data_IF_628596707176
#
_entry.id   IF_628596707176
#
_cell.length_a   1.000
_cell.length_b   1.000
_cell.length_c   1.000
_cell.angle_alpha   90.00
_cell.angle_beta   90.00
_cell.angle_gamma   90.00
#
_symmetry.space_group_name_H-M   'P 1'
#
loop_
_entity.id
_entity.type
_entity.pdbx_description
1 polymer ?
#
# COMPACT_ATOMS: atom_id res chain seq x y z
N UNK A 1 -16.07 2.37 -5.99
CA UNK A 1 -14.93 2.27 -5.25
C UNK A 1 -15.08 0.52 -5.16
N UNK A 2 -14.06 -0.05 -4.73
CA UNK A 2 -13.36 -1.13 -4.86
C UNK A 2 -13.17 -1.35 -3.29
N UNK A 3 -13.91 -2.77 -2.69
CA UNK A 3 -13.40 -3.20 -1.70
C UNK A 3 -13.43 -4.79 -1.47
N UNK A 4 -11.81 -5.19 -1.71
CA UNK A 4 -11.65 -6.44 -0.94
C UNK A 4 -11.58 -6.97 -0.08
N UNK A 5 -11.71 -7.87 0.60
CA UNK A 5 -11.34 -8.86 1.86
C UNK A 5 -10.51 -9.76 1.27
N UNK A 6 -9.60 -9.82 1.92
CA UNK A 6 -8.57 -11.29 1.68
C UNK A 6 -8.60 -11.74 2.57
N UNK A 7 -9.07 -13.10 3.43
CA UNK A 7 -9.08 -14.46 4.18
C UNK A 7 -7.66 -14.48 4.54
N UNK A 8 -6.77 -14.44 5.32
CA UNK A 8 -5.52 -15.39 5.52
C UNK A 8 -5.44 -15.82 6.63
N UNK A 9 -6.81 -15.94 7.32
CA UNK A 9 -7.53 -16.89 8.61
C UNK A 9 -7.05 -16.46 9.91
N UNK A 10 -5.54 -16.22 10.01
CA UNK A 10 -4.98 -15.52 11.19
C UNK A 10 -5.29 -13.88 11.00
N UNK A 11 -5.62 -13.27 9.88
CA UNK A 11 -5.78 -12.06 9.36
C UNK A 11 -6.63 -11.69 8.13
N UNK A 12 -7.28 -10.64 8.30
CA UNK A 12 -7.69 -10.00 6.98
C UNK A 12 -6.77 -8.85 6.67
N UNK A 13 -6.80 -8.97 4.95
CA UNK A 13 -6.33 -8.03 4.65
C UNK A 13 -7.08 -7.31 3.67
N UNK A 14 -7.48 -6.02 3.93
CA UNK A 14 -8.55 -5.16 3.21
C UNK A 14 -7.59 -4.68 2.02
N UNK A 15 -8.19 -4.56 0.64
CA UNK A 15 -7.65 -3.55 -0.53
C UNK A 15 -9.25 -2.76 -0.70
N UNK A 16 -8.88 -1.19 -0.19
CA UNK A 16 -9.89 -0.53 -0.76
C UNK A 16 -8.87 0.34 -2.11
N UNK A 17 -9.89 0.74 -2.87
CA UNK A 17 -9.24 1.62 -3.99
C UNK A 17 -11.04 2.28 -4.43
N UNK A 18 -10.24 3.54 -5.03
CA UNK A 18 -11.35 4.69 -5.79
C UNK A 18 -11.41 5.95 -6.36
N UNK A 19 -11.75 6.54 -6.99
CA UNK A 19 -11.43 8.21 -7.50
C UNK A 19 -12.37 8.73 -6.90
N UNK A 20 -12.01 9.80 -6.49
CA UNK A 20 -13.46 10.94 -6.23
C UNK A 20 -13.04 12.23 -6.78
N UNK A 21 -13.56 13.25 -6.10
CA UNK A 21 -13.49 14.44 -6.92
C UNK A 21 -12.82 15.33 -5.67
N UNK A 22 -12.18 14.79 -4.95
CA UNK A 22 -11.43 15.54 -4.07
C UNK A 22 -10.05 15.92 -4.95
N UNK A 23 -9.22 17.27 -4.57
CA UNK A 23 -7.97 17.21 -4.37
C UNK A 23 -6.96 17.10 -3.81
N UNK A 24 -7.32 15.45 -3.09
CA UNK A 24 -6.21 14.73 -2.46
C UNK A 24 -5.39 13.70 -3.03
N UNK A 25 -4.23 13.05 -2.81
CA UNK A 25 -3.82 11.43 -2.73
C UNK A 25 -4.12 10.57 -1.57
N UNK A 26 -4.62 9.76 -1.42
CA UNK A 26 -5.06 8.51 0.09
C UNK A 26 -4.47 7.72 -0.74
N UNK A 27 -3.40 7.52 -0.05
CA UNK A 27 -2.68 6.03 -0.52
C UNK A 27 -1.66 5.58 0.88
N UNK A 28 -1.92 4.74 1.35
CA UNK A 28 -1.38 3.98 2.63
C UNK A 28 -1.35 2.45 2.43
N UNK A 29 -0.43 1.63 3.29
CA UNK A 29 -0.75 0.97 3.73
C UNK A 29 -0.35 0.47 5.13
N UNK A 30 -1.80 0.44 6.20
CA UNK A 30 -1.50 0.93 7.42
C UNK A 30 -2.17 -1.20 7.85
N UNK A 31 -0.76 -1.24 9.24
CA UNK A 31 -1.41 -2.36 9.84
C UNK A 31 -1.78 -2.41 11.24
N UNK A 32 -3.00 -3.02 11.54
CA UNK A 32 -3.30 -2.77 13.27
C UNK A 32 -2.77 -4.35 14.36
N UNK A 33 -1.96 -3.77 15.25
CA UNK A 33 -1.49 -4.98 16.19
C UNK A 33 -2.41 -4.58 17.39
N UNK A 34 -2.36 -5.83 18.25
CA UNK A 34 -3.00 -5.78 20.03
C UNK A 34 -2.78 -4.30 20.30
N UNK A 35 -1.27 -3.73 20.81
CA UNK A 35 -0.57 -2.81 21.34
C UNK A 35 -0.46 -1.78 20.38
N UNK A 36 -0.20 -1.94 18.89
CA UNK A 36 0.39 -0.89 17.92
C UNK A 36 -0.28 -0.67 16.96
N UNK A 37 0.06 0.38 16.32
CA UNK A 37 -0.35 0.18 14.28
C UNK A 37 0.44 0.94 13.92
N UNK A 38 1.13 0.37 12.38
CA UNK A 38 1.79 1.16 11.35
C UNK A 38 1.00 1.70 10.06
N UNK A 39 1.27 2.52 9.71
CA UNK A 39 0.98 3.51 8.30
C UNK A 39 2.12 3.77 7.78
N UNK A 40 2.34 2.92 6.38
CA UNK A 40 3.31 3.72 5.38
C UNK A 40 2.08 4.53 4.33
N UNK A 41 2.60 5.82 4.54
CA UNK A 41 1.66 6.95 3.53
C UNK A 41 2.41 7.67 2.73
N UNK A 42 1.97 7.20 1.55
CA UNK A 42 2.75 7.69 0.01
C UNK A 42 1.89 9.02 -0.09
N UNK A 43 2.48 10.14 -0.22
CA UNK A 43 2.31 11.50 -0.92
C UNK A 43 1.76 10.90 -2.81
N UNK A 44 1.42 12.60 -3.10
CA UNK A 44 1.22 12.59 -4.37
C UNK A 44 2.24 12.26 -5.47
N UNK A 45 2.23 11.26 -6.13
CA UNK A 45 3.24 11.08 -7.43
C UNK A 45 3.58 12.19 -8.27
N UNK A 46 2.66 12.89 -7.95
CA UNK A 46 2.75 14.43 -9.63
C UNK A 46 3.79 15.20 -8.77
N UNK A 47 4.19 15.38 -7.68
CA UNK A 47 5.50 16.33 -7.11
C UNK A 47 6.74 15.60 -6.40
N UNK A 48 8.36 15.73 -6.78
CA UNK A 48 9.02 15.44 -6.52
C UNK A 48 9.30 16.22 -5.22
N UNK A 49 10.30 14.98 -5.02
CA UNK A 49 10.70 15.29 -3.00
C UNK A 49 9.37 15.59 -2.46
N UNK A 50 8.59 14.67 -2.40
CA UNK A 50 7.69 14.08 -1.15
C UNK A 50 8.27 12.58 -0.82
N UNK A 51 8.56 12.29 0.22
CA UNK A 51 9.41 11.39 0.84
C UNK A 51 8.17 10.59 1.84
N UNK A 52 8.02 9.12 1.31
CA UNK A 52 7.00 8.26 2.20
C UNK A 52 7.23 8.69 3.87
N UNK A 53 6.10 8.86 4.26
CA UNK A 53 5.83 8.88 5.93
C UNK A 53 5.63 7.30 6.58
N UNK A 54 6.40 6.98 7.91
CA UNK A 54 6.03 6.02 8.45
C UNK A 54 5.52 6.63 9.85
N UNK A 55 4.17 6.42 10.23
CA UNK A 55 3.54 6.39 11.32
C UNK A 55 3.43 5.20 12.05
N UNK A 56 3.73 5.17 13.40
CA UNK A 56 3.99 4.08 14.26
C UNK A 56 3.22 4.84 15.73
N UNK A 57 1.90 3.89 16.11
CA UNK A 57 1.32 4.54 17.04
C UNK A 57 1.69 2.74 17.87
N UNK A 58 1.84 3.39 19.24
CA UNK A 58 2.34 2.63 19.89
C UNK A 58 1.39 2.50 21.85
N UNK A 59 0.75 1.20 22.55
CA UNK A 59 0.64 1.92 24.14
C UNK A 59 1.12 0.27 24.95
N UNK A 60 1.87 1.18 25.66
CA UNK A 60 2.41 0.33 26.91
C UNK A 60 1.70 0.42 28.05
N UNK A 61 0.92 -0.05 28.75
CA UNK A 61 0.22 0.30 29.92
C UNK A 61 -0.33 1.25 29.55
N UNK A 62 -0.14 2.26 30.38
CA UNK A 62 -0.86 3.55 30.68
C UNK A 62 -0.31 4.53 29.37
N UNK A 63 0.86 3.96 28.78
CA UNK A 63 1.53 5.24 28.02
C UNK A 63 1.31 4.67 26.98
N UNK A 64 1.08 5.60 26.07
CA UNK A 64 0.67 6.12 24.52
C UNK A 64 2.01 6.85 23.67
N UNK A 65 2.33 6.48 22.48
CA UNK A 65 3.20 7.07 21.90
C UNK A 65 2.86 6.85 20.36
N UNK A 66 3.26 8.12 19.89
CA UNK A 66 3.04 8.17 18.49
C UNK A 66 4.32 8.99 17.66
N UNK A 67 4.69 8.26 16.60
CA UNK A 67 5.74 8.91 16.43
C UNK A 67 5.74 9.03 14.67
N UNK A 68 6.67 9.87 13.89
CA UNK A 68 6.74 10.04 12.58
C UNK A 68 7.90 9.66 11.98
N UNK A 69 8.73 8.57 10.89
CA UNK A 69 9.50 8.40 10.69
C UNK A 69 9.44 9.15 9.19
N UNK A 70 10.68 9.74 8.58
CA UNK A 70 10.97 10.06 7.61
C UNK A 70 12.43 9.93 7.19
N UNK A 71 12.59 8.69 6.69
CA UNK A 71 13.90 8.16 6.65
C UNK A 71 14.94 8.95 5.55
N UNK A 72 14.66 9.78 4.88
CA UNK A 72 14.99 10.27 3.23
C UNK A 72 14.10 11.24 2.95
N UNK A 73 14.88 12.46 2.34
CA UNK A 73 14.10 13.45 1.71
C UNK A 73 14.14 13.00 0.07
N UNK A 74 14.28 12.07 -0.64
CA UNK A 74 14.23 11.50 -1.51
C UNK A 74 12.90 11.07 -2.01
N UNK A 75 12.01 11.53 -2.65
CA UNK A 75 10.88 10.20 -3.23
C UNK A 75 10.91 9.23 -3.62
N UNK A 76 10.05 8.12 -3.55
CA UNK A 76 10.09 6.55 -3.62
C UNK A 76 10.54 6.49 -4.84
N UNK A 77 10.56 7.50 -6.39
CA UNK A 77 10.64 7.03 -7.78
C UNK A 77 11.77 7.17 -7.87
N UNK A 78 12.58 8.25 -7.19
CA UNK A 78 14.08 8.48 -6.92
C UNK A 78 15.03 7.11 -6.44
N UNK A 79 14.47 6.62 -5.50
CA UNK A 79 15.05 5.94 -4.82
C UNK A 79 14.90 4.40 -5.83
N UNK A 80 13.74 4.04 -6.45
CA UNK A 80 13.32 2.93 -7.84
C UNK A 80 14.54 2.96 -8.72
N UNK A 81 14.97 3.94 -9.20
CA UNK A 81 15.89 4.00 -10.25
C UNK A 81 17.14 4.19 -9.70
N UNK A 82 17.19 4.84 -8.32
CA UNK A 82 18.67 4.23 -8.00
C UNK A 82 19.05 2.74 -7.78
N UNK A 83 18.32 2.64 -6.95
CA UNK A 83 18.03 0.60 -7.24
C UNK A 83 17.95 0.14 -8.54
N UNK A 84 17.33 0.26 -9.75
CA UNK A 84 17.26 0.14 -11.22
C UNK A 84 18.90 0.38 -11.53
N UNK A 85 19.58 1.44 -11.33
CA UNK A 85 20.61 2.05 -12.11
C UNK A 85 21.99 0.94 -10.93
N UNK A 86 21.80 0.85 -10.14
CA UNK A 86 22.70 -0.03 -9.32
C UNK A 86 22.68 -1.44 -9.56
N UNK A 87 21.16 -1.90 -9.99
CA UNK A 87 20.89 -3.61 -10.01
C UNK A 87 22.02 -3.59 -11.80
N UNK A 88 21.19 -2.39 -12.95
CA UNK A 88 22.03 -2.78 -14.19
C UNK A 88 24.00 -2.36 -14.28
N UNK A 89 24.29 -1.66 -13.19
CA UNK A 89 25.87 -1.54 -13.24
C UNK A 89 26.71 -2.06 -12.30
N UNK A 90 25.86 -2.83 -11.31
CA UNK A 90 26.49 -3.69 -10.72
C UNK A 90 26.26 -5.05 -9.83
N UNK A 91 25.09 -5.35 -10.77
CA UNK A 91 24.51 -7.02 -10.98
C UNK A 91 23.94 -6.89 -9.49
N UNK A 92 23.67 -5.69 -8.85
CA UNK A 92 22.73 -6.09 -7.35
C UNK A 92 21.55 -6.64 -7.33
N UNK A 93 21.51 -7.25 -6.61
CA UNK A 93 20.34 -8.06 -6.35
C UNK A 93 19.10 -7.38 -6.88
N UNK A 94 17.64 -7.71 -7.54
CA UNK A 94 16.31 -7.05 -7.77
C UNK A 94 16.07 -7.48 -6.64
N UNK A 95 14.86 -6.47 -5.96
CA UNK A 95 14.28 -7.13 -5.08
C UNK A 95 12.61 -7.34 -5.46
N UNK A 96 12.59 -6.69 -6.33
CA UNK A 96 11.25 -6.98 -7.06
C UNK A 96 11.20 -7.13 -8.18
N UNK A 97 11.41 -8.73 -8.52
CA UNK A 97 11.87 -9.18 -9.93
C UNK A 97 10.40 -9.13 -10.69
N UNK A 98 10.54 -9.38 -12.17
CA UNK A 98 9.33 -9.36 -13.11
C UNK A 98 8.67 -10.87 -13.11
N UNK A 99 9.44 -11.67 -12.46
CA UNK A 99 9.03 -13.10 -11.84
C UNK A 99 7.66 -13.34 -10.51
N UNK A 100 8.12 -12.12 -10.12
CA UNK A 100 7.26 -11.52 -8.79
C UNK A 100 6.21 -10.94 -8.93
N UNK A 101 6.26 -10.44 -9.86
CA UNK A 101 4.95 -9.82 -10.63
C UNK A 101 3.73 -10.52 -10.93
N UNK A 102 4.36 -11.52 -11.44
CA UNK A 102 3.49 -12.22 -11.96
C UNK A 102 2.51 -13.04 -11.03
N UNK A 103 2.77 -12.42 -9.58
CA UNK A 103 2.08 -13.16 -8.69
C UNK A 103 0.93 -12.05 -8.53
N UNK A 104 1.20 -10.69 -8.49
CA UNK A 104 0.11 -9.97 -8.54
C UNK A 104 -0.49 -9.43 -9.50
N UNK A 105 -0.33 -10.05 -10.80
CA UNK A 105 -1.07 -10.72 -11.70
C UNK A 105 -1.85 -11.96 -11.65
N UNK A 106 -2.05 -12.65 -11.33
CA UNK A 106 -2.40 -13.71 -10.58
C UNK A 106 -3.34 -13.38 -9.70
N UNK A 107 -2.89 -12.97 -8.65
CA UNK A 107 -3.78 -12.18 -7.42
C UNK A 107 -5.10 -11.02 -8.25
N UNK A 108 -4.91 -9.90 -8.81
CA UNK A 108 -5.74 -9.40 -9.99
C UNK A 108 -6.64 -10.10 -10.57
N UNK A 109 -6.33 -11.26 -11.36
CA UNK A 109 -7.09 -12.46 -11.75
C UNK A 109 -8.12 -12.66 -10.96
N UNK A 110 -7.94 -13.39 -9.36
CA UNK A 110 -8.57 -13.83 -8.88
C UNK A 110 -9.46 -12.77 -8.20
N UNK A 111 -9.08 -11.23 -8.13
CA UNK A 111 -10.05 -10.43 -7.80
C UNK A 111 -10.99 -10.23 -9.27
N UNK A 112 -10.38 -9.78 -10.25
CA UNK A 112 -11.65 -10.16 -11.09
C UNK A 112 -12.84 -11.05 -11.04
N UNK A 113 -12.12 -12.19 -11.28
CA UNK A 113 -13.18 -13.71 -10.86
C UNK A 113 -14.29 -13.59 -9.80
N UNK A 114 -13.89 -13.12 -8.18
CA UNK A 114 -14.57 -12.71 -7.71
C UNK A 114 -15.60 -11.90 -7.69
N UNK A 115 -15.26 -10.61 -8.07
CA UNK A 115 -16.19 -9.59 -8.73
C UNK A 115 -17.14 -9.74 -10.12
N UNK A 116 -16.85 -10.90 -11.02
CA UNK A 116 -17.68 -11.44 -11.65
C UNK A 116 -18.97 -12.50 -10.86
N UNK A 117 -18.20 -13.19 -10.22
CA UNK A 117 -19.29 -14.22 -9.45
C UNK A 117 -20.41 -13.52 -8.11
N UNK A 118 -19.61 -12.28 -7.94
CA UNK A 118 -20.79 -11.30 -7.05
C UNK A 118 -21.95 -11.39 -7.72
N UNK A 119 -23.49 -11.49 -7.11
CA UNK A 119 -24.27 -10.49 -7.51
C UNK A 119 -24.11 -9.64 -7.86
N UNK A 120 -24.73 -8.35 -9.36
CA UNK A 120 -25.11 -7.36 -8.78
C UNK A 120 -25.70 -6.68 -7.78
N UNK A 121 -24.88 -6.44 -7.08
CA UNK A 121 -25.41 -5.35 -6.44
C UNK A 121 -26.45 -4.29 -6.96
N UNK A 122 -27.97 -4.60 -6.90
CA UNK A 122 -28.68 -3.90 -7.39
C UNK A 122 -28.67 -2.75 -7.44
N UNK A 123 -28.39 -1.35 -8.48
CA UNK A 123 -28.80 0.01 -7.64
C UNK A 123 -29.42 0.18 -6.89
N UNK A 124 -29.58 0.60 -6.10
CA UNK A 124 -30.30 1.44 -4.66
C UNK A 124 -30.02 2.84 -5.55
N UNK A 125 -31.44 2.98 -6.29
CA UNK A 125 -31.77 4.71 -6.44
C UNK A 125 -32.28 5.34 -5.00
N UNK A 126 -31.55 5.89 -4.72
CA UNK A 126 -31.10 7.47 -4.37
C UNK A 126 -30.41 8.78 -3.65
#
# INVERSE_FOLDING_TARGET
YLHVVMDYGLFQAVLETGVDSQVRFDAHIEVYGETSSLRVEFDTPYIRHLPTRLYIEETAGEHHTQQVIRSTYADPYTRELEALHDAIVNGTGIKTSAEDFTDDLRLFGWIIAAIRQAPSQGGATQ
#
